data_IF_095008846692
#
_entry.id   IF_095008846692
#
_cell.length_a   1.000
_cell.length_b   1.000
_cell.length_c   1.000
_cell.angle_alpha   90.00
_cell.angle_beta   90.00
_cell.angle_gamma   90.00
#
_symmetry.space_group_name_H-M   'P 1'
#
loop_
_entity.id
_entity.type
_entity.pdbx_description
1 polymer ?
#
# COMPACT_ATOMS: atom_id res chain seq x y z
N UNK A 1 -7.25 12.93 -12.03
CA UNK A 1 -7.31 11.51 -12.68
C UNK A 1 -8.48 11.18 -12.17
N UNK A 2 -9.14 10.79 -12.85
CA UNK A 2 -10.50 10.56 -12.20
C UNK A 2 -10.59 8.49 -12.41
N UNK A 3 -10.46 7.75 -12.70
CA UNK A 3 -9.48 6.74 -12.21
C UNK A 3 -8.85 6.24 -10.74
N UNK A 4 -7.99 7.13 -10.89
CA UNK A 4 -7.38 7.28 -9.01
C UNK A 4 -8.18 7.63 -8.16
N UNK A 5 -9.03 8.23 -8.38
CA UNK A 5 -10.41 9.05 -7.20
C UNK A 5 -10.75 8.05 -6.85
N UNK A 6 -11.49 7.37 -7.79
CA UNK A 6 -12.70 6.36 -7.86
C UNK A 6 -11.91 5.09 -6.99
N UNK A 7 -10.62 5.01 -7.38
CA UNK A 7 -10.06 3.79 -6.16
C UNK A 7 -9.79 4.13 -4.75
N UNK A 8 -9.43 5.57 -4.84
CA UNK A 8 -9.50 6.13 -3.09
C UNK A 8 -10.31 6.14 -2.71
N UNK A 9 -11.70 6.73 -3.30
CA UNK A 9 -12.80 6.28 -2.83
C UNK A 9 -13.66 4.94 -2.36
N UNK A 10 -13.08 4.30 -3.09
CA UNK A 10 -13.35 2.41 -2.60
C UNK A 10 -12.10 1.88 -1.47
N UNK A 11 -11.28 2.46 -2.03
CA UNK A 11 -10.18 2.20 -0.71
C UNK A 11 -10.67 2.79 1.01
N UNK A 12 -10.54 3.81 0.57
CA UNK A 12 -11.35 4.52 1.75
C UNK A 12 -12.40 3.78 2.57
N UNK A 13 -13.63 3.26 1.92
CA UNK A 13 -14.74 2.39 1.89
C UNK A 13 -14.54 0.60 2.81
N UNK A 14 -13.30 0.29 2.19
CA UNK A 14 -12.58 -1.19 2.73
C UNK A 14 -13.36 -1.23 4.53
N UNK A 15 -13.36 0.02 5.24
CA UNK A 15 -13.87 -0.52 6.71
C UNK A 15 -14.93 -0.98 6.87
N UNK A 16 -15.97 0.32 6.20
CA UNK A 16 -17.31 -0.39 5.89
C UNK A 16 -17.74 -1.20 5.32
N UNK A 17 -17.32 -1.50 4.16
CA UNK A 17 -17.72 -2.70 3.32
C UNK A 17 -17.34 -4.03 3.70
N UNK A 18 -16.10 -4.20 4.39
CA UNK A 18 -15.35 -4.62 4.09
C UNK A 18 -14.39 -5.49 3.48
N UNK A 19 -13.10 -5.95 3.01
CA UNK A 19 -11.70 -5.76 2.07
C UNK A 19 -12.42 -7.48 1.13
N UNK A 20 -13.74 -8.10 1.28
CA UNK A 20 -13.66 -9.40 0.53
C UNK A 20 -14.73 -8.33 -0.73
N UNK A 21 -15.72 -7.97 -0.36
CA UNK A 21 -16.56 -6.70 -1.30
C UNK A 21 -15.62 -6.09 -2.25
N UNK A 22 -14.87 -5.30 -1.55
CA UNK A 22 -14.05 -4.11 -2.10
C UNK A 22 -12.52 -4.48 -3.05
N UNK A 23 -12.37 -6.35 -2.61
CA UNK A 23 -11.25 -6.64 -3.58
C UNK A 23 -11.87 -6.91 -4.72
N UNK A 24 -12.59 -7.44 -4.97
CA UNK A 24 -13.40 -7.74 -6.23
C UNK A 24 -13.78 -7.08 -7.42
N UNK A 25 -14.00 -5.80 -6.96
CA UNK A 25 -13.91 -4.07 -7.71
C UNK A 25 -12.54 -3.64 -7.92
N UNK A 26 -11.56 -3.98 -7.25
CA UNK A 26 -10.25 -2.89 -7.55
C UNK A 26 -9.43 -3.66 -8.86
N UNK A 27 -8.58 -4.69 -8.74
CA UNK A 27 -7.92 -5.12 -9.87
C UNK A 27 -8.48 -4.86 -11.18
N UNK A 28 -10.15 -4.73 -11.63
CA UNK A 28 -10.42 -3.97 -13.08
C UNK A 28 -11.00 -2.50 -12.93
N UNK A 29 -10.38 -1.76 -11.86
CA UNK A 29 -10.32 -0.58 -12.37
C UNK A 29 -8.65 -0.29 -12.15
N UNK A 30 -8.43 -0.95 -11.64
CA UNK A 30 -6.41 -0.50 -11.64
C UNK A 30 -6.00 -1.16 -13.19
N UNK A 31 -6.58 -2.30 -13.70
CA UNK A 31 -6.23 -2.47 -15.06
C UNK A 31 -6.86 -1.73 -16.15
N UNK A 32 -7.84 -1.36 -15.82
CA UNK A 32 -9.02 -0.86 -16.80
C UNK A 32 -9.00 -1.78 -18.34
N UNK A 33 -10.14 -3.12 -17.89
CA UNK A 33 -10.05 -4.20 -19.17
C UNK A 33 -9.04 -4.63 -20.21
N UNK A 34 -7.82 -5.17 -19.95
CA UNK A 34 -7.16 -5.35 -20.27
C UNK A 34 -6.76 -7.01 -20.44
N UNK A 35 -7.05 -7.63 -21.42
CA UNK A 35 -7.21 -9.13 -21.39
C UNK A 35 -5.90 -9.88 -20.68
N UNK A 36 -4.83 -9.06 -20.38
CA UNK A 36 -3.60 -9.19 -20.27
C UNK A 36 -3.29 -9.40 -18.52
N UNK A 37 -4.32 -8.90 -17.95
CA UNK A 37 -4.41 -9.55 -16.34
C UNK A 37 -5.34 -10.13 -15.84
N UNK A 38 -5.16 -10.50 -14.92
CA UNK A 38 -6.67 -11.38 -14.18
C UNK A 38 -7.26 -10.25 -13.06
N UNK A 39 -8.78 -10.20 -13.26
CA UNK A 39 -9.72 -9.66 -12.43
C UNK A 39 -10.66 -10.25 -11.68
N UNK A 40 -10.51 -11.31 -11.85
CA UNK A 40 -11.57 -12.53 -11.61
C UNK A 40 -11.22 -12.65 -9.48
N UNK A 41 -12.48 -13.20 -9.32
CA UNK A 41 -12.59 -13.61 -7.82
C UNK A 41 -12.18 -14.87 -7.62
N UNK A 42 -11.93 -15.87 -8.41
CA UNK A 42 -11.58 -17.43 -8.30
C UNK A 42 -10.83 -17.82 -7.37
N UNK A 43 -10.77 -19.15 -6.36
CA UNK A 43 -10.00 -19.30 -4.99
C UNK A 43 -8.48 -19.21 -5.78
N UNK A 44 -7.92 -19.49 -7.21
CA UNK A 44 -6.63 -19.65 -6.84
C UNK A 44 -6.04 -18.23 -7.08
N UNK A 45 -7.12 -17.38 -7.72
CA UNK A 45 -6.39 -15.71 -8.10
C UNK A 45 -6.37 -14.91 -6.24
N UNK A 46 -7.47 -15.58 -5.31
CA UNK A 46 -7.32 -15.18 -4.05
C UNK A 46 -6.30 -15.83 -3.25
N UNK A 47 -6.16 -16.78 -3.38
CA UNK A 47 -4.75 -17.85 -3.07
C UNK A 47 -3.45 -16.78 -3.45
N UNK A 48 -3.51 -16.64 -4.63
CA UNK A 48 -2.39 -16.15 -5.16
C UNK A 48 -2.06 -14.90 -4.12
N UNK A 49 -2.95 -14.10 -4.31
CA UNK A 49 -3.00 -12.33 -3.83
C UNK A 49 -2.60 -12.68 -2.66
N UNK A 50 -3.20 -13.54 -1.37
CA UNK A 50 -2.45 -13.51 -0.04
C UNK A 50 -0.96 -13.94 -0.06
N UNK A 51 -0.53 -14.12 -0.95
CA UNK A 51 1.08 -14.68 -0.79
C UNK A 51 1.23 -13.39 -1.47
N UNK A 52 1.15 -12.27 -1.94
CA UNK A 52 1.68 -11.14 -2.27
C UNK A 52 2.76 -10.44 -0.87
N UNK A 53 3.72 -10.04 -1.27
CA UNK A 53 4.61 -9.42 -0.27
C UNK A 53 4.36 -7.63 -1.16
N UNK A 54 5.32 -6.82 -0.34
CA UNK A 54 5.32 -5.39 -0.45
C UNK A 54 6.09 -5.22 0.36
N UNK A 55 7.37 -3.92 -0.19
CA UNK A 55 7.98 -3.37 0.15
C UNK A 55 7.16 -1.84 0.61
N UNK A 56 7.43 -1.54 1.87
CA UNK A 56 6.75 -0.06 1.95
C UNK A 56 8.16 1.26 2.97
N UNK A 57 7.91 2.43 2.01
CA UNK A 57 8.92 3.45 2.57
C UNK A 57 8.02 4.84 3.04
N UNK A 58 8.14 4.70 4.62
CA UNK A 58 7.14 5.99 5.19
C UNK A 58 8.27 7.08 5.25
N UNK A 59 7.25 8.25 4.88
CA UNK A 59 7.60 9.48 4.85
C UNK A 59 6.60 10.28 4.85
N UNK A 60 6.89 11.73 5.27
CA UNK A 60 6.27 12.84 5.65
C UNK A 60 6.00 13.31 3.85
N UNK A 61 4.84 13.71 3.44
CA UNK A 61 4.29 14.05 2.12
C UNK A 61 5.44 15.15 1.47
N UNK A 62 5.50 15.89 2.60
CA UNK A 62 6.42 17.32 2.02
C UNK A 62 7.89 17.08 1.31
N UNK A 63 8.36 15.52 1.67
CA UNK A 63 9.85 14.71 1.51
C UNK A 63 9.81 14.89 0.24
N UNK A 64 8.07 14.30 -0.77
CA UNK A 64 8.44 13.72 -1.31
C UNK A 64 7.69 14.61 -2.75
N UNK A 65 6.83 15.89 -2.29
CA UNK A 65 6.11 16.46 -2.82
C UNK A 65 6.99 17.87 -3.01
N UNK A 66 8.00 18.31 -2.61
CA UNK A 66 9.28 19.35 -2.91
C UNK A 66 7.96 20.50 -1.97
N UNK A 67 8.24 21.77 -3.62
CA UNK A 67 7.35 22.70 -3.66
C UNK A 67 5.71 22.30 -3.96
N UNK A 68 4.92 21.53 -4.50
CA UNK A 68 4.04 20.90 -4.51
C UNK A 68 3.36 20.35 -3.32
N UNK A 69 2.25 20.74 -3.31
CA UNK A 69 1.12 20.20 -2.20
C UNK A 69 -0.17 19.43 -3.00
N UNK A 70 -0.35 18.11 -2.00
CA UNK A 70 -1.71 17.46 -2.54
C UNK A 70 -2.28 17.93 -1.22
N UNK A 71 -3.48 18.45 -1.08
CA UNK A 71 -4.28 18.99 -0.40
C UNK A 71 -4.50 17.94 0.33
N UNK A 72 -4.70 18.37 2.18
CA UNK A 72 -4.64 17.67 3.27
C UNK A 72 -4.05 15.95 3.23
N UNK A 73 -3.09 16.45 2.74
CA UNK A 73 -1.71 15.07 2.12
C UNK A 73 -0.77 15.49 3.43
N UNK A 74 -0.39 14.51 4.50
CA UNK A 74 0.56 14.91 5.54
C UNK A 74 1.81 13.86 5.18
N UNK A 75 1.57 12.60 5.09
CA UNK A 75 1.77 11.31 5.43
C UNK A 75 2.26 10.35 3.65
N UNK A 76 3.09 10.25 3.33
CA UNK A 76 3.36 9.25 1.70
C UNK A 76 3.85 8.00 2.36
N UNK A 77 3.45 7.08 1.82
CA UNK A 77 3.86 5.93 1.81
C UNK A 77 4.33 4.99 0.74
N UNK A 78 5.46 5.25 -0.04
CA UNK A 78 5.86 4.51 -1.25
C UNK A 78 5.77 2.99 -0.82
N UNK A 79 5.32 2.33 -2.26
CA UNK A 79 5.33 1.27 -1.78
C UNK A 79 5.93 0.68 -3.33
N UNK A 80 6.46 -0.98 -2.96
CA UNK A 80 6.51 -2.20 -4.12
C UNK A 80 5.60 -3.07 -4.07
N UNK A 81 5.16 -4.17 -4.66
CA UNK A 81 4.28 -4.88 -5.15
C UNK A 81 5.34 -5.93 -5.95
N UNK A 82 5.98 -6.69 -5.45
CA UNK A 82 6.85 -7.39 -6.54
C UNK A 82 5.77 -8.68 -7.06
N UNK A 83 5.74 -8.79 -7.84
CA UNK A 83 4.67 -9.37 -8.98
C UNK A 83 4.68 -9.80 -10.51
N UNK A 84 4.62 -10.25 -10.98
CA UNK A 84 4.23 -11.15 -12.37
C UNK A 84 3.15 -10.94 -13.17
N UNK A 85 2.75 -10.58 -14.44
CA UNK A 85 1.17 -10.79 -15.45
C UNK A 85 0.95 -12.21 -14.98
N UNK A 86 -0.03 -12.68 -14.83
CA UNK A 86 -1.30 -11.82 -15.03
C UNK A 86 -1.66 -11.07 -14.02
N UNK A 87 -0.88 -11.47 -12.88
CA UNK A 87 -1.95 -11.30 -11.04
C UNK A 87 -1.36 -9.61 -10.61
N UNK A 88 -0.51 -8.69 -11.27
CA UNK A 88 -0.36 -8.10 -10.46
C UNK A 88 -1.25 -6.54 -10.15
N UNK A 89 -2.23 -6.83 -10.94
CA UNK A 89 -3.27 -6.31 -10.39
C UNK A 89 -3.92 -6.30 -9.14
N UNK A 90 -4.26 -7.39 -9.19
CA UNK A 90 -4.77 -8.35 -8.22
C UNK A 90 -3.97 -8.50 -7.09
N UNK A 91 -2.51 -8.49 -7.16
CA UNK A 91 -1.77 -8.19 -6.21
C UNK A 91 -1.82 -6.87 -5.33
N UNK A 92 -1.65 -5.92 -5.99
CA UNK A 92 -1.84 -4.53 -5.70
C UNK A 92 -3.46 -4.38 -5.20
N UNK A 93 -3.90 -4.73 -5.30
CA UNK A 93 -5.77 -4.54 -5.02
C UNK A 93 -5.05 -5.07 -3.77
N UNK A 94 -5.20 -6.47 -3.44
CA UNK A 94 -5.06 -6.83 -2.53
C UNK A 94 -4.00 -6.28 -0.80
N UNK A 95 -2.98 -6.00 -1.44
CA UNK A 95 -1.85 -4.80 -0.67
C UNK A 95 -2.67 -4.05 -0.46
N UNK A 96 -3.58 -2.75 -1.08
CA UNK A 96 -3.66 -1.73 -0.90
C UNK A 96 -4.72 -2.00 -0.07
N UNK A 97 -5.97 -2.47 0.05
CA UNK A 97 -7.15 -2.99 0.98
C UNK A 97 -6.47 -3.61 2.69
N UNK A 98 -5.29 -4.73 2.63
CA UNK A 98 -4.36 -5.17 3.64
C UNK A 98 -3.73 -3.87 4.49
N UNK A 99 -3.03 -3.22 3.43
CA UNK A 99 -2.30 -2.03 4.20
C UNK A 99 -3.36 -1.52 5.13
N UNK A 100 -4.92 -1.05 4.66
CA UNK A 100 -5.92 -0.47 5.22
C UNK A 100 -6.77 -1.33 6.62
N UNK A 101 -6.69 -2.38 6.58
CA UNK A 101 -7.15 -3.07 7.13
C UNK A 101 -6.45 -3.60 8.48
N UNK A 102 -5.09 -3.49 8.21
CA UNK A 102 -3.96 -3.54 9.18
C UNK A 102 -3.72 -2.39 9.46
N UNK A 103 -3.62 -1.48 9.03
CA UNK A 103 -2.96 -0.28 9.87
C UNK A 103 -4.15 0.63 10.54
N UNK A 104 -5.27 0.63 10.18
CA UNK A 104 -6.36 1.51 10.73
C UNK A 104 -6.35 0.86 12.07
N UNK A 105 -5.89 -0.93 12.62
CA UNK A 105 -5.95 -2.02 13.58
C UNK A 105 -5.06 -1.47 14.59
N UNK A 106 -3.70 -1.58 13.68
CA UNK A 106 -2.18 -1.34 14.19
C UNK A 106 -2.28 0.26 14.42
N UNK A 107 -3.12 1.11 14.56
CA UNK A 107 -3.49 2.91 14.46
C UNK A 107 -4.40 2.85 15.65
N UNK A 108 -4.67 1.68 16.64
CA UNK A 108 -5.47 2.03 17.71
C UNK A 108 -7.21 2.29 17.09
N UNK A 109 -7.26 1.65 15.99
CA UNK A 109 -8.79 2.01 15.11
C UNK A 109 -8.92 3.11 14.91
N UNK A 110 -7.79 3.95 15.02
CA UNK A 110 -8.23 5.46 14.43
C UNK A 110 -8.05 5.55 12.83
N UNK A 111 -9.16 5.65 12.46
CA UNK A 111 -9.08 5.53 10.70
C UNK A 111 -8.57 6.64 10.17
N UNK A 112 -7.91 6.77 9.17
CA UNK A 112 -6.95 7.48 8.53
C UNK A 112 -7.52 7.72 6.90
N UNK A 113 -7.69 8.61 6.28
CA UNK A 113 -7.89 8.47 4.57
C UNK A 113 -6.82 8.00 4.10
N UNK A 114 -7.31 7.54 2.73
CA UNK A 114 -5.94 7.64 1.71
C UNK A 114 -6.47 9.06 0.98
N UNK A 115 -5.70 9.98 0.71
CA UNK A 115 -5.74 11.41 -0.15
C UNK A 115 -5.86 11.42 -1.84
N UNK A 116 -4.38 10.72 -1.95
CA UNK A 116 -4.46 10.36 -3.39
C UNK A 116 -3.86 9.15 -3.21
N UNK A 117 -3.33 8.34 -4.61
CA UNK A 117 -3.05 7.27 -5.41
C UNK A 117 -2.68 7.62 -6.69
N UNK A 118 -0.81 7.24 -7.12
CA UNK A 118 -0.39 6.99 -8.00
C UNK A 118 0.67 5.76 -7.94
N UNK A 119 0.08 5.08 -9.01
CA UNK A 119 1.28 3.86 -9.00
C UNK A 119 0.99 3.44 -10.86
N UNK A 120 1.68 2.21 -11.04
CA UNK A 120 2.29 1.91 -12.10
C UNK A 120 2.71 0.49 -12.04
N UNK A 121 2.34 -0.49 -13.19
CA UNK A 121 2.67 -1.51 -13.68
C UNK A 121 3.80 -1.44 -14.06
N UNK A 122 4.69 -2.37 -13.93
CA UNK A 122 5.92 -2.63 -14.46
C UNK A 122 6.03 -4.76 -14.72
N UNK A 123 7.16 -4.75 -15.39
CA UNK A 123 7.47 -5.99 -15.81
C UNK A 123 7.60 -7.28 -14.66
N UNK A 124 8.30 -6.47 -13.25
CA UNK A 124 8.72 -6.83 -12.29
C UNK A 124 7.71 -7.32 -11.25
N UNK A 125 6.28 -6.08 -10.65
CA UNK A 125 5.76 -5.87 -10.19
C UNK A 125 4.99 -4.28 -10.59
N UNK A 126 4.09 -3.90 -9.04
CA UNK A 126 3.70 -2.08 -9.26
C UNK A 126 4.24 -1.43 -8.11
N UNK A 127 4.53 -0.66 -8.57
CA UNK A 127 4.94 0.35 -7.70
C UNK A 127 3.98 1.94 -7.74
N UNK A 128 4.03 2.48 -6.61
CA UNK A 128 3.86 3.70 -6.29
C UNK A 128 3.48 4.83 -5.04
N UNK A 129 2.99 5.25 -4.70
CA UNK A 129 2.76 6.42 -3.45
C UNK A 129 1.42 6.37 -3.34
N UNK A 130 1.32 6.51 -1.78
CA UNK A 130 0.10 6.33 -1.02
C UNK A 130 0.18 7.91 0.03
N UNK A 131 -0.52 8.97 -0.37
CA UNK A 131 -0.37 10.41 0.25
C UNK A 131 -1.91 9.81 1.55
N UNK A 132 -1.39 9.77 2.28
CA UNK A 132 -2.55 10.02 3.57
C UNK A 132 -2.43 11.10 4.33
N UNK A 133 -3.94 11.37 5.31
CA UNK A 133 -4.04 12.22 6.02
C UNK A 133 -3.13 12.57 7.21
N UNK A 134 -3.71 13.52 8.10
CA UNK A 134 -2.37 13.61 9.25
C UNK A 134 -2.95 12.43 10.57
N UNK A 135 -4.41 11.73 10.35
CA UNK A 135 -4.84 10.70 11.00
C UNK A 135 -3.81 9.68 11.16
N UNK A 136 -3.19 9.11 9.74
CA UNK A 136 -2.08 7.93 9.91
C UNK A 136 -0.68 8.64 11.09
N UNK A 137 -0.87 9.16 11.78
CA UNK A 137 0.89 9.70 12.51
C UNK A 137 1.10 8.74 12.91
N UNK A 138 0.23 8.21 13.88
CA UNK A 138 0.18 7.05 15.32
C UNK A 138 1.04 5.54 14.29
N UNK A 139 0.28 5.47 12.88
CA UNK A 139 0.88 4.11 12.58
C UNK A 139 2.54 4.51 12.14
N UNK A 140 2.23 5.78 11.59
CA UNK A 140 3.83 6.37 11.14
C UNK A 140 4.96 6.65 11.96
N UNK A 141 4.66 6.83 13.19
CA UNK A 141 5.43 7.15 14.46
C UNK A 141 5.59 5.41 14.98
N UNK A 142 4.92 4.52 14.68
CA UNK A 142 5.27 3.52 15.06
C UNK A 142 5.90 2.67 13.83
N UNK A 143 5.47 2.80 12.86
CA UNK A 143 6.57 2.18 11.66
C UNK A 143 7.97 3.04 11.75
N UNK A 144 8.13 3.98 12.20
CA UNK A 144 9.57 4.59 12.11
C UNK A 144 10.13 3.92 13.64
N UNK A 145 9.80 3.90 14.79
CA UNK A 145 10.17 2.95 15.62
C UNK A 145 10.87 1.70 15.50
N UNK A 146 9.79 1.06 14.76
CA UNK A 146 9.97 -0.19 14.22
C UNK A 146 11.14 -0.34 13.74
N UNK A 147 11.43 0.43 12.28
CA UNK A 147 12.93 0.63 11.29
C UNK A 147 13.77 0.74 12.36
N UNK A 148 13.88 2.16 13.06
CA UNK A 148 15.07 2.28 14.09
C UNK A 148 15.39 0.90 14.56
N UNK A 149 14.62 0.42 15.16
CA UNK A 149 14.80 -0.93 16.27
C UNK A 149 15.74 -2.24 15.11
N UNK A 150 15.60 -2.13 14.09
CA UNK A 150 15.78 -3.48 13.11
C UNK A 150 17.04 -2.88 12.50
N UNK A 151 17.28 -1.72 12.32
CA UNK A 151 18.46 -1.20 11.93
C UNK A 151 19.86 -1.33 13.11
N UNK A 152 18.90 -0.96 14.46
CA UNK A 152 20.22 -1.07 15.40
C UNK A 152 20.36 -2.38 15.39
N UNK A 153 19.45 -3.32 15.43
CA UNK A 153 19.60 -4.99 15.87
C UNK A 153 20.85 -5.21 14.44
N UNK A 154 20.32 -5.13 13.20
CA UNK A 154 21.62 -5.04 12.24
C UNK A 154 22.88 -4.94 12.39
N UNK A 155 22.86 -3.28 12.71
CA UNK A 155 24.78 -2.88 13.04
C UNK A 155 24.64 -3.59 14.29
N UNK A 156 24.18 -4.33 15.08
CA UNK A 156 24.92 -5.24 15.87
C UNK A 156 25.33 -6.16 15.75
N UNK A 157 24.55 -7.16 14.75
CA UNK A 157 25.22 -8.47 14.20
C UNK A 157 26.42 -8.43 13.43
N UNK A 158 26.44 -6.94 12.69
CA UNK A 158 27.57 -7.07 12.03
C UNK A 158 28.96 -6.07 12.37
N UNK A 159 28.74 -6.30 13.50
CA UNK A 159 29.94 -5.51 14.48
C UNK A 159 30.44 -6.06 15.75
N UNK A 160 30.28 -7.25 15.48
CA UNK A 160 31.45 -8.36 16.02
C UNK A 160 32.38 -8.52 15.46
N UNK A 161 33.74 -8.15 16.12
CA UNK A 161 35.14 -8.20 15.66
C UNK A 161 34.96 -10.05 15.77
N UNK A 162 35.37 -10.66 14.09
CA UNK A 162 36.23 -11.41 14.18
C UNK A 162 37.22 -11.91 15.17
N UNK A 163 36.92 -12.23 16.67
CA UNK A 163 38.64 -12.76 17.22
C UNK A 163 38.64 -13.75 17.25
#
# INVERSE_FOLDING_TARGET
NHKAAQIVAILNAVWDDGLFITFGLLPGLITSQSDHYRTDRSLETIRHAKKAQVLFIWMTADSILGECSIPNAAYAVLFFVPGSDPFQSVDLSYILLKFLDKYIRDGDYNRFNIVSLSYQLASDGSFGVLFCDRRLRTVYQQARIRARASHDAFRRTFHHPIS
#
